data_IF_415243596926
#
_entry.id   IF_415243596926
#
_cell.length_a   1.000
_cell.length_b   1.000
_cell.length_c   1.000
_cell.angle_alpha   90.00
_cell.angle_beta   90.00
_cell.angle_gamma   90.00
#
_symmetry.space_group_name_H-M   'P 1'
#
loop_
_entity.id
_entity.type
_entity.pdbx_description
1 polymer ?
#
# COMPACT_ATOMS: atom_id res chain seq x y z
N UNK A 1 20.43 -6.90 27.18
CA UNK A 1 18.77 -6.59 27.61
C UNK A 1 18.16 -8.31 27.55
N UNK A 2 17.63 -8.67 28.68
CA UNK A 2 16.60 -9.69 28.74
C UNK A 2 15.09 -9.19 28.54
N UNK A 3 14.36 -10.37 27.45
CA UNK A 3 13.02 -10.02 27.65
C UNK A 3 11.75 -10.64 28.36
N UNK A 4 11.07 -10.49 28.76
CA UNK A 4 10.07 -11.67 28.69
C UNK A 4 9.57 -12.56 28.75
N UNK A 5 9.46 -12.62 26.69
CA UNK A 5 9.52 -13.44 25.87
C UNK A 5 10.14 -13.28 24.75
N UNK A 6 10.36 -14.15 23.48
CA UNK A 6 11.04 -14.21 22.73
C UNK A 6 10.57 -12.54 21.81
N UNK A 7 11.28 -11.33 21.21
CA UNK A 7 10.27 -10.69 20.69
C UNK A 7 10.30 -11.34 19.47
N UNK A 8 8.66 -10.82 18.79
CA UNK A 8 8.80 -11.55 16.91
C UNK A 8 9.79 -10.91 16.27
N UNK A 9 9.74 -11.36 15.02
CA UNK A 9 11.21 -11.35 14.29
C UNK A 9 10.50 -9.98 13.58
N UNK A 10 11.85 -9.62 12.99
CA UNK A 10 11.45 -8.21 12.20
C UNK A 10 10.70 -8.71 10.87
N UNK A 11 9.48 -7.93 11.13
CA UNK A 11 9.13 -8.24 9.32
C UNK A 11 10.15 -7.50 7.95
N UNK A 12 10.08 -8.41 6.91
CA UNK A 12 11.07 -7.77 6.38
C UNK A 12 10.91 -8.29 4.75
N UNK A 13 10.68 -7.57 3.75
CA UNK A 13 10.75 -7.46 2.21
C UNK A 13 11.63 -7.66 1.51
N UNK A 14 11.77 -8.76 0.52
CA UNK A 14 12.54 -8.93 -0.01
C UNK A 14 13.01 -7.83 -1.47
N UNK A 15 14.44 -7.48 -1.64
CA UNK A 15 14.34 -6.17 -2.53
C UNK A 15 14.99 -6.92 -3.60
N UNK A 16 14.68 -6.86 -4.85
CA UNK A 16 14.76 -6.95 -6.86
C UNK A 16 16.36 -6.46 -6.40
N UNK A 17 17.27 -8.21 -6.79
CA UNK A 17 18.79 -8.43 -7.17
C UNK A 17 19.62 -8.03 -5.96
N UNK A 18 18.97 -8.20 -4.94
CA UNK A 18 19.87 -8.46 -3.25
C UNK A 18 19.50 -9.54 -2.55
N UNK A 19 20.81 -9.86 -1.88
CA UNK A 19 20.25 -10.83 -1.24
C UNK A 19 19.64 -10.32 0.39
N UNK A 20 19.80 -9.26 0.77
CA UNK A 20 19.22 -8.64 2.30
C UNK A 20 17.85 -7.91 1.80
N UNK A 21 17.05 -7.61 2.89
CA UNK A 21 15.69 -7.98 3.06
C UNK A 21 15.64 -6.07 3.76
N UNK A 22 14.66 -5.71 2.95
CA UNK A 22 14.45 -4.66 3.42
C UNK A 22 13.42 -4.43 5.01
N UNK A 23 13.96 -3.66 5.75
CA UNK A 23 12.66 -4.29 7.60
C UNK A 23 11.45 -3.17 7.32
N UNK A 24 10.58 -3.67 7.69
CA UNK A 24 9.49 -2.96 7.72
C UNK A 24 9.75 -1.99 9.42
N UNK A 25 9.43 -0.66 9.15
CA UNK A 25 8.96 0.12 10.40
C UNK A 25 7.54 0.18 10.78
N UNK A 26 6.77 1.22 9.77
CA UNK A 26 5.56 1.87 9.52
C UNK A 26 5.04 1.69 8.07
N UNK A 27 3.67 1.61 8.33
CA UNK A 27 2.90 1.41 7.01
C UNK A 27 2.01 2.60 7.25
N UNK A 28 2.20 3.48 5.95
CA UNK A 28 1.66 5.06 5.89
C UNK A 28 0.53 4.49 4.40
N UNK A 29 -0.80 5.23 4.91
CA UNK A 29 -1.69 4.71 3.47
C UNK A 29 -1.98 6.34 3.31
N UNK A 30 -2.55 6.50 2.14
CA UNK A 30 -2.81 7.91 1.40
C UNK A 30 -4.22 7.52 1.27
N UNK A 31 -5.51 8.07 1.95
CA UNK A 31 -6.67 8.22 1.14
C UNK A 31 -7.03 9.26 0.25
N UNK A 32 -7.92 8.87 -0.81
CA UNK A 32 -8.56 9.36 -1.87
C UNK A 32 -7.49 9.83 -2.44
N UNK A 33 -6.51 9.50 -3.03
CA UNK A 33 -5.48 9.85 -4.00
C UNK A 33 -5.45 9.45 -5.53
N UNK A 34 -6.27 9.41 -5.93
CA UNK A 34 -7.05 9.40 -7.47
C UNK A 34 -8.23 10.02 -7.68
N UNK A 35 -8.07 10.51 -9.02
CA UNK A 35 -9.17 11.64 -9.09
C UNK A 35 -10.44 10.98 -9.60
N UNK A 36 -10.01 9.68 -10.24
CA UNK A 36 -11.28 9.39 -10.35
C UNK A 36 -12.29 8.18 -9.01
N UNK A 37 -11.37 7.74 -8.40
CA UNK A 37 -11.66 7.41 -7.07
C UNK A 37 -12.32 7.94 -6.04
N UNK A 38 -11.99 9.22 -5.96
CA UNK A 38 -12.24 10.24 -5.14
C UNK A 38 -13.61 10.63 -5.52
N UNK A 39 -14.14 10.97 -7.06
CA UNK A 39 -15.18 10.80 -7.23
C UNK A 39 -16.44 9.60 -6.97
N UNK A 40 -15.75 8.79 -7.24
CA UNK A 40 -16.83 7.58 -6.73
C UNK A 40 -17.11 7.39 -5.50
N UNK A 41 -16.47 7.90 -4.81
CA UNK A 41 -16.57 8.48 -3.39
C UNK A 41 -17.24 9.74 -2.51
N UNK A 42 -17.91 10.34 -3.72
CA UNK A 42 -18.59 11.51 -3.48
C UNK A 42 -17.65 12.45 -3.55
N UNK A 43 -16.45 12.90 -3.18
CA UNK A 43 -15.40 13.83 -2.98
C UNK A 43 -15.27 14.49 -4.52
N UNK A 44 -15.21 15.87 -4.43
CA UNK A 44 -14.29 16.66 -5.43
C UNK A 44 -13.17 17.77 -5.38
N UNK A 45 -12.42 17.39 -6.14
CA UNK A 45 -11.21 18.48 -5.91
C UNK A 45 -9.60 18.08 -5.24
N UNK A 46 -8.94 18.92 -4.89
CA UNK A 46 -7.79 18.46 -3.85
C UNK A 46 -7.93 18.99 -2.65
N UNK A 47 -8.40 18.04 -1.84
CA UNK A 47 -8.71 18.48 -0.68
C UNK A 47 -7.19 17.85 0.36
N UNK A 48 -7.06 18.19 1.52
CA UNK A 48 -5.60 18.47 2.37
C UNK A 48 -5.43 16.66 2.31
N UNK A 49 -4.21 15.79 1.99
CA UNK A 49 -4.44 14.29 2.52
C UNK A 49 -4.84 13.72 3.78
N UNK A 50 -5.30 12.89 4.11
CA UNK A 50 -5.52 12.43 5.11
C UNK A 50 -4.66 10.64 5.03
N UNK A 51 -4.35 10.61 6.01
CA UNK A 51 -3.65 9.34 6.50
C UNK A 51 -3.59 8.29 7.41
N UNK A 52 -3.80 7.52 7.13
CA UNK A 52 -4.14 6.46 8.25
C UNK A 52 -3.11 5.37 8.10
N UNK A 53 -3.00 3.98 9.17
CA UNK A 53 -1.69 3.27 9.66
C UNK A 53 -2.36 1.75 8.96
N UNK A 54 -1.45 1.26 8.39
CA UNK A 54 -1.34 -0.29 9.34
C UNK A 54 -0.05 -0.78 9.89
N UNK A 55 -0.15 -1.82 11.14
CA UNK A 55 1.26 -2.33 11.48
C UNK A 55 1.73 -3.16 10.78
N UNK A 56 3.17 -2.81 11.10
CA UNK A 56 3.99 -3.76 10.34
C UNK A 56 4.07 -4.88 10.33
N UNK A 57 2.94 -6.13 11.07
CA UNK A 57 2.76 -7.11 11.32
C UNK A 57 1.77 -7.18 10.37
N UNK A 58 0.89 -6.52 9.87
CA UNK A 58 -0.50 -6.87 8.50
C UNK A 58 -0.07 -7.07 7.35
N UNK A 59 1.70 -7.25 6.95
CA UNK A 59 2.42 -7.63 5.98
C UNK A 59 2.03 -8.91 5.82
N UNK A 60 1.50 -9.10 4.53
CA UNK A 60 1.94 -10.99 3.82
C UNK A 60 2.53 -10.79 2.44
N UNK A 61 3.55 -11.20 2.62
CA UNK A 61 4.69 -11.15 1.52
C UNK A 61 4.27 -11.92 0.30
N UNK A 62 4.29 -11.45 -0.60
CA UNK A 62 4.12 -11.87 -2.24
C UNK A 62 5.61 -12.46 -2.60
N UNK A 63 6.01 -13.71 -2.97
CA UNK A 63 7.03 -13.77 -3.74
C UNK A 63 6.70 -13.83 -5.63
N UNK A 64 7.76 -13.30 -5.80
CA UNK A 64 7.43 -13.39 -7.44
C UNK A 64 7.47 -15.05 -7.83
N UNK A 65 6.11 -14.84 -8.83
CA UNK A 65 5.74 -16.13 -9.87
C UNK A 65 5.49 -17.05 -8.71
N UNK A 66 5.05 -16.79 -7.40
CA UNK A 66 4.29 -17.33 -6.95
C UNK A 66 2.89 -16.96 -6.47
N UNK A 67 1.82 -17.91 -6.09
CA UNK A 67 0.80 -17.30 -5.97
C UNK A 67 0.62 -17.64 -4.10
N UNK A 68 0.34 -16.36 -2.87
CA UNK A 68 0.35 -16.32 -1.96
C UNK A 68 -1.00 -16.67 -1.82
N UNK A 69 -1.51 -17.52 -0.49
CA UNK A 69 -2.80 -17.51 0.26
C UNK A 69 -2.78 -16.61 1.44
N UNK A 70 -4.14 -15.96 1.11
CA UNK A 70 -4.35 -15.04 1.92
C UNK A 70 -5.74 -15.41 2.90
N UNK A 71 -5.78 -15.34 3.88
CA UNK A 71 -6.94 -15.86 5.37
C UNK A 71 -8.15 -15.04 4.62
N UNK A 72 -9.33 -15.57 4.18
CA UNK A 72 -10.52 -14.36 4.44
C UNK A 72 -10.79 -13.73 5.61
N UNK A 73 -10.52 -12.71 5.84
CA UNK A 73 -10.50 -12.22 7.46
C UNK A 73 -11.99 -12.26 8.08
N UNK A 74 -11.95 -12.45 9.06
CA UNK A 74 -13.46 -12.70 10.32
C UNK A 74 -13.86 -11.00 10.31
N UNK A 75 -14.83 -11.04 10.68
CA UNK A 75 -15.89 -10.39 10.71
C UNK A 75 -16.36 -8.95 10.01
N UNK A 76 -16.15 -9.60 8.44
CA UNK A 76 -16.79 -8.91 7.11
C UNK A 76 -17.21 -10.09 6.45
N UNK A 77 -18.16 -9.37 5.21
CA UNK A 77 -19.08 -10.20 4.57
C UNK A 77 -18.43 -9.23 3.01
N UNK A 78 -17.68 -8.05 3.21
CA UNK A 78 -17.59 -7.20 1.72
C UNK A 78 -15.98 -6.68 2.16
N UNK A 79 -15.21 -7.63 1.60
CA UNK A 79 -13.57 -7.65 1.43
C UNK A 79 -13.11 -6.54 -0.21
N UNK A 80 -12.64 -5.68 0.00
CA UNK A 80 -12.00 -5.20 -0.74
C UNK A 80 -10.68 -5.06 -1.24
N UNK A 81 -10.28 -4.93 -2.74
CA UNK A 81 -9.21 -5.16 -3.24
C UNK A 81 -8.68 -3.63 -3.51
N UNK A 82 -7.88 -2.80 -3.18
CA UNK A 82 -7.38 -1.55 -3.24
C UNK A 82 -5.59 -1.99 -4.02
N UNK A 83 -5.25 -1.65 -5.10
CA UNK A 83 -3.71 -1.90 -6.00
C UNK A 83 -3.23 -0.67 -5.83
N UNK A 84 -2.21 -0.61 -5.28
CA UNK A 84 -1.49 0.46 -4.87
C UNK A 84 0.34 0.22 -5.36
N UNK A 85 0.49 1.28 -5.24
CA UNK A 85 1.85 2.36 -5.60
C UNK A 85 2.63 1.85 -3.93
N UNK A 86 3.44 1.26 -3.70
CA UNK A 86 4.43 1.09 -2.04
C UNK A 86 5.88 1.82 -2.58
N UNK A 87 5.92 3.18 -1.90
CA UNK A 87 7.69 3.80 -1.62
C UNK A 87 7.67 3.24 -0.32
N UNK A 88 9.12 2.76 -0.77
CA UNK A 88 9.97 2.37 0.66
C UNK A 88 11.04 3.25 1.22
N UNK A 89 10.93 3.90 2.20
CA UNK A 89 11.29 5.19 3.00
C UNK A 89 12.87 4.38 3.44
N UNK A 90 13.78 4.70 2.43
CA UNK A 90 15.36 4.79 2.78
C UNK A 90 15.86 5.51 3.83
N UNK A 91 15.66 6.93 4.22
CA UNK A 91 16.67 8.20 4.51
C UNK A 91 15.19 8.71 5.09
N UNK A 92 15.45 8.85 6.79
CA UNK A 92 14.59 9.63 7.76
C UNK A 92 14.62 11.09 7.19
N UNK A 93 13.78 11.29 7.79
CA UNK A 93 13.63 13.22 8.04
C UNK A 93 12.08 13.88 8.06
N UNK A 94 11.70 15.07 8.98
CA UNK A 94 10.88 15.79 9.24
C UNK A 94 10.86 17.01 8.37
N UNK A 95 9.45 16.89 7.99
CA UNK A 95 9.50 18.42 6.96
C UNK A 95 10.23 18.69 5.47
N UNK A 96 10.51 17.35 5.05
CA UNK A 96 11.11 16.68 4.01
C UNK A 96 9.88 17.89 2.56
N UNK A 97 10.76 18.52 2.11
CA UNK A 97 10.51 19.18 0.59
C UNK A 97 10.04 17.97 -0.32
N UNK A 98 8.86 18.57 -1.20
CA UNK A 98 8.94 17.94 -2.46
C UNK A 98 10.02 17.81 -2.95
N UNK A 99 10.43 18.98 -3.28
CA UNK A 99 11.96 18.79 -4.35
C UNK A 99 13.04 17.77 -3.69
N UNK A 100 13.22 17.77 -2.81
CA UNK A 100 14.16 16.96 -2.07
C UNK A 100 14.18 15.52 -1.96
N UNK A 101 12.38 14.98 -1.80
CA UNK A 101 11.75 13.75 -1.89
C UNK A 101 12.12 12.37 -2.32
N UNK A 102 13.07 12.50 -3.04
CA UNK A 102 13.42 11.32 -3.99
C UNK A 102 14.63 11.23 -3.37
N UNK A 103 15.31 11.90 -2.50
CA UNK A 103 16.66 11.45 -1.81
C UNK A 103 16.30 10.34 -0.80
N UNK A 104 14.94 10.70 -0.28
CA UNK A 104 14.77 9.75 0.69
C UNK A 104 13.85 8.13 0.18
N UNK A 105 14.05 8.11 -0.43
CA UNK A 105 12.72 6.90 -1.20
C UNK A 105 14.26 6.06 -1.37
N UNK A 106 14.14 4.62 -1.09
CA UNK A 106 14.64 3.53 -1.34
C UNK A 106 14.30 2.77 -2.32
N UNK A 107 13.45 2.81 -2.52
CA UNK A 107 12.56 1.82 -3.83
C UNK A 107 10.78 2.10 -3.50
N UNK A 108 10.35 0.91 -4.62
CA UNK A 108 9.31 0.83 -4.98
C UNK A 108 8.60 -0.54 -4.65
N UNK A 109 7.05 -0.84 -4.65
CA UNK A 109 7.02 -2.31 -4.79
C UNK A 109 4.93 -2.45 -5.45
N UNK A 110 4.95 -3.49 -5.32
CA UNK A 110 3.45 -3.24 -5.66
C UNK A 110 2.75 -3.86 -4.40
N UNK A 111 1.13 -3.67 -4.06
CA UNK A 111 0.85 -3.94 -2.92
C UNK A 111 -0.72 -3.84 -3.04
N UNK A 112 -1.43 -4.29 -1.95
CA UNK A 112 -2.84 -4.28 -1.95
C UNK A 112 -2.70 -3.38 -0.50
N UNK A 113 -3.98 -2.33 -0.48
CA UNK A 113 -4.57 -2.23 0.59
C UNK A 113 -5.96 -2.96 0.62
N UNK A 114 -5.95 -4.08 1.23
CA UNK A 114 -6.77 -5.10 1.56
C UNK A 114 -8.01 -4.44 2.85
N UNK A 115 -9.27 -4.03 2.37
CA UNK A 115 -10.09 -3.17 2.98
C UNK A 115 -11.84 -4.19 3.46
N UNK A 116 -11.54 -3.87 4.80
CA UNK A 116 -13.16 -4.63 5.16
C UNK A 116 -14.31 -3.54 5.18
N UNK A 117 -14.79 -3.22 4.16
CA UNK A 117 -15.34 -2.37 3.50
C UNK A 117 -16.52 -1.78 4.09
N UNK A 118 -17.24 -3.40 4.46
CA UNK A 118 -18.62 -3.03 5.63
C UNK A 118 -17.95 -2.08 6.92
N UNK A 119 -17.28 -2.33 7.52
CA UNK A 119 -16.34 -2.20 8.85
C UNK A 119 -15.57 -0.71 8.56
N UNK A 120 -15.02 -0.72 7.72
CA UNK A 120 -15.02 1.13 7.09
C UNK A 120 -15.74 1.94 7.09
N UNK A 121 -17.03 1.90 6.22
CA UNK A 121 -17.90 2.42 6.15
C UNK A 121 -18.84 2.41 7.52
N UNK A 122 -19.00 2.02 8.43
CA UNK A 122 -20.16 2.11 9.79
C UNK A 122 -18.40 3.23 10.73
N UNK A 123 -17.38 2.82 10.54
CA UNK A 123 -16.43 3.72 11.20
C UNK A 123 -16.77 5.06 10.87
N UNK A 124 -16.79 5.35 9.54
CA UNK A 124 -16.70 6.63 8.59
C UNK A 124 -18.03 7.62 9.19
N UNK A 125 -19.31 6.63 9.10
CA UNK A 125 -20.60 6.55 9.78
C UNK A 125 -20.85 7.60 10.93
N UNK A 126 -19.97 7.01 11.33
CA UNK A 126 -20.02 7.23 13.32
C UNK A 126 -18.67 8.34 13.66
N UNK A 127 -17.83 8.69 12.20
CA UNK A 127 -16.73 9.41 12.47
C UNK A 127 -15.65 9.13 13.72
N UNK A 128 -15.29 7.33 13.59
CA UNK A 128 -14.58 6.84 13.96
C UNK A 128 -12.84 6.14 13.35
N UNK A 129 -11.73 5.86 13.79
CA UNK A 129 -10.86 5.24 13.53
C UNK A 129 -11.35 3.99 12.84
N UNK A 130 -10.29 3.89 11.36
CA UNK A 130 -10.74 3.05 10.43
C UNK A 130 -9.91 1.75 10.56
N UNK A 131 -9.07 1.63 11.58
CA UNK A 131 -8.34 0.84 12.37
C UNK A 131 -8.90 -0.95 12.12
N UNK A 132 -10.50 -1.00 12.57
CA UNK A 132 -10.88 -2.20 12.38
C UNK A 132 -11.57 -2.49 10.52
N UNK A 133 -11.60 -1.60 9.61
CA UNK A 133 -11.54 -1.73 8.82
C UNK A 133 -10.60 -2.05 7.73
N UNK A 134 -9.12 -1.49 8.40
CA UNK A 134 -8.28 -1.10 7.17
C UNK A 134 -6.44 -1.62 7.77
N UNK A 135 -6.95 -1.77 9.24
CA UNK A 135 -5.34 -2.14 9.98
C UNK A 135 -5.57 -3.51 10.45
N UNK A 136 -5.71 -4.74 9.72
CA UNK A 136 -6.06 -6.28 10.20
C UNK A 136 -5.11 -6.93 9.66
N UNK A 137 -4.58 -8.26 10.56
CA UNK A 137 -3.82 -9.37 9.87
C UNK A 137 -4.08 -9.53 8.23
N UNK A 138 -2.47 -9.76 8.02
CA UNK A 138 -2.62 -9.69 6.27
C UNK A 138 -3.17 -8.76 5.33
N UNK A 139 -3.51 -7.85 6.05
CA UNK A 139 -4.16 -6.78 4.98
C UNK A 139 -2.94 -5.75 4.36
N UNK A 140 -1.91 -6.18 4.35
CA UNK A 140 -0.82 -5.40 3.19
C UNK A 140 -0.42 -6.49 2.63
N UNK A 141 -1.13 -7.14 1.90
CA UNK A 141 0.02 -8.21 0.62
C UNK A 141 0.87 -6.98 -0.16
N UNK A 142 2.22 -7.33 -0.03
CA UNK A 142 2.93 -6.38 -0.80
C UNK A 142 3.85 -7.50 -1.59
N UNK A 143 4.37 -7.12 -2.65
CA UNK A 143 5.79 -7.67 -3.53
C UNK A 143 7.39 -7.06 -3.11
N UNK A 144 8.12 -7.80 -3.59
CA UNK A 144 9.91 -7.58 -3.67
C UNK A 144 9.61 -5.66 -3.94
N UNK A 145 10.40 -4.82 -2.95
CA UNK A 145 10.70 -3.68 -3.23
C UNK A 145 11.76 -3.87 -4.79
N UNK A 146 11.41 -2.79 -5.62
CA UNK A 146 12.35 -2.92 -6.76
C UNK A 146 13.42 -1.37 -5.84
N UNK A 147 14.83 -1.36 -6.17
CA UNK A 147 15.30 0.05 -5.68
C UNK A 147 15.49 1.15 -6.82
N UNK A 148 14.73 2.25 -6.54
CA UNK A 148 14.52 3.10 -7.31
C UNK A 148 15.11 4.08 -8.47
N UNK A 149 16.34 3.59 -8.28
CA UNK A 149 17.29 3.76 -9.40
C UNK A 149 17.01 2.91 -10.81
N UNK A 150 16.57 1.63 -10.23
CA UNK A 150 16.13 0.60 -11.53
C UNK A 150 14.93 0.91 -12.25
N UNK A 151 14.47 2.04 -11.44
CA UNK A 151 12.51 2.45 -12.14
C UNK A 151 12.50 4.07 -12.12
N UNK A 152 13.27 4.90 -12.92
CA UNK A 152 13.11 6.36 -13.35
C UNK A 152 11.81 6.82 -13.69
N UNK A 153 11.18 6.03 -14.29
CA UNK A 153 9.93 6.25 -15.34
C UNK A 153 8.68 5.37 -13.99
N UNK A 154 9.33 5.35 -13.04
CA UNK A 154 7.85 5.10 -11.89
C UNK A 154 6.73 6.14 -12.21
N UNK A 155 7.17 7.33 -11.99
CA UNK A 155 5.47 8.25 -11.69
C UNK A 155 4.95 8.51 -13.15
N UNK A 156 4.97 7.41 -14.35
CA UNK A 156 3.84 7.30 -15.12
C UNK A 156 3.80 6.24 -15.44
N UNK A 157 4.29 5.10 -14.61
CA UNK A 157 4.09 3.59 -14.70
C UNK A 157 2.36 3.38 -14.76
N UNK A 158 2.09 2.32 -15.75
CA UNK A 158 0.88 1.78 -15.56
C UNK A 158 0.44 0.70 -14.54
N UNK A 159 -0.66 1.01 -13.65
CA UNK A 159 -0.63 0.27 -12.39
C UNK A 159 -2.29 -0.72 -13.12
N UNK A 160 -2.54 -1.64 -12.77
CA UNK A 160 -3.57 -2.23 -12.82
C UNK A 160 -3.74 -3.53 -11.97
N UNK A 161 -4.95 -4.21 -12.21
CA UNK A 161 -5.46 -5.47 -11.02
C UNK A 161 -6.50 -6.05 -11.73
N UNK A 162 -6.48 -7.46 -11.82
CA UNK A 162 -7.12 -8.86 -12.40
C UNK A 162 -7.74 -9.36 -11.31
N UNK A 163 -8.85 -9.73 -10.96
CA UNK A 163 -9.75 -10.69 -10.08
C UNK A 163 -9.94 -11.83 -11.00
N UNK A 164 -9.51 -13.50 -11.11
CA UNK A 164 -9.91 -14.16 -11.75
C UNK A 164 -9.69 -13.88 -13.43
N UNK A 165 -8.30 -13.37 -13.52
CA UNK A 165 -8.21 -13.01 -15.13
C UNK A 165 -9.05 -11.95 -15.61
N UNK A 166 -10.13 -11.34 -14.75
CA UNK A 166 -10.90 -10.33 -15.34
C UNK A 166 -10.17 -8.58 -14.93
N UNK A 167 -10.17 -7.35 -15.97
CA UNK A 167 -9.80 -6.37 -15.17
C UNK A 167 -10.43 -6.19 -14.51
N UNK A 168 -10.17 -5.42 -13.21
CA UNK A 168 -10.68 -4.63 -11.96
C UNK A 168 -10.29 -2.77 -12.25
N UNK A 169 -8.91 -2.88 -12.16
CA UNK A 169 -8.69 -1.69 -11.73
C UNK A 169 -7.61 -1.28 -12.75
N UNK A 170 -7.53 -0.55 -13.87
CA UNK A 170 -6.70 -0.11 -14.85
C UNK A 170 -6.47 1.21 -14.62
N UNK A 171 -5.15 2.23 -14.56
CA UNK A 171 -4.85 3.29 -14.12
C UNK A 171 -3.40 3.59 -14.76
N UNK A 172 -2.50 5.07 -14.32
CA UNK A 172 -1.58 5.25 -13.88
C UNK A 172 -1.25 6.00 -12.74
N UNK A 173 0.16 5.97 -12.89
CA UNK A 173 0.44 6.51 -11.46
C UNK A 173 0.63 8.46 -11.74
N UNK A 174 0.85 8.93 -12.43
CA UNK A 174 0.65 10.22 -13.02
C UNK A 174 -1.01 10.75 -12.45
N UNK A 175 -1.41 9.80 -12.47
CA UNK A 175 -3.22 10.13 -11.87
C UNK A 175 -3.38 10.19 -10.88
N UNK A 176 -2.27 10.26 -9.72
CA UNK A 176 -2.16 10.73 -8.19
C UNK A 176 -2.40 12.21 -8.34
N UNK A 177 -3.78 12.76 -6.66
CA UNK A 177 -3.62 13.72 -6.73
C UNK A 177 -2.74 14.56 -6.41
N UNK A 178 -2.24 13.95 -5.08
CA UNK A 178 -0.63 14.28 -4.59
C UNK A 178 0.15 12.88 -4.96
N UNK A 179 1.00 13.34 -5.70
CA UNK A 179 2.48 13.02 -6.08
C UNK A 179 3.03 12.28 -4.65
N UNK A 180 3.74 11.41 -5.73
CA UNK A 180 4.72 10.59 -4.43
C UNK A 180 5.36 11.64 -3.71
N UNK A 181 5.99 12.59 -4.74
CA UNK A 181 6.87 13.99 -3.68
C UNK A 181 6.06 14.50 -2.88
N UNK A 182 5.14 15.15 -3.19
CA UNK A 182 3.74 15.87 -2.28
C UNK A 182 3.60 15.00 -1.45
N UNK A 183 3.09 13.79 -1.01
CA UNK A 183 2.91 12.50 -0.10
C UNK A 183 4.09 12.64 0.92
N UNK A 184 5.27 12.33 0.50
CA UNK A 184 6.43 12.43 0.90
C UNK A 184 6.27 13.91 2.05
N UNK A 185 6.35 15.16 1.57
CA UNK A 185 6.17 16.42 2.25
C UNK A 185 5.51 16.68 3.23
N UNK A 186 3.98 16.27 2.84
CA UNK A 186 2.80 16.23 3.57
C UNK A 186 2.57 15.18 4.97
N UNK A 187 3.07 13.97 4.51
CA UNK A 187 3.61 12.80 5.44
C UNK A 187 4.67 13.17 6.25
N UNK A 188 5.89 13.85 6.01
CA UNK A 188 6.63 14.26 6.82
C UNK A 188 6.39 15.27 7.61
N UNK A 189 5.94 16.30 7.28
CA UNK A 189 4.82 17.36 8.09
C UNK A 189 4.44 17.01 9.40
N UNK A 190 3.76 16.10 9.20
CA UNK A 190 3.26 15.14 10.94
C UNK A 190 4.06 14.07 11.24
N UNK A 191 4.53 13.63 10.55
CA UNK A 191 5.65 12.54 11.45
C UNK A 191 7.04 12.41 11.03
N UNK A 192 8.24 12.39 11.78
CA UNK A 192 9.48 12.27 11.66
C UNK A 192 9.32 10.50 10.98
N UNK A 193 9.53 10.94 9.44
CA UNK A 193 9.80 9.32 8.76
C UNK A 193 11.05 8.59 9.04
N UNK A 194 11.20 7.75 8.91
CA UNK A 194 12.44 6.87 9.49
C UNK A 194 12.44 5.92 8.19
N UNK A 195 14.10 5.19 7.96
CA UNK A 195 14.08 3.98 7.41
C UNK A 195 13.48 2.78 7.71
N UNK A 196 12.67 2.00 6.67
CA UNK A 196 12.38 1.16 6.77
C UNK A 196 10.29 1.59 6.58
N UNK A 197 9.85 2.84 6.89
CA UNK A 197 8.84 3.36 6.78
C UNK A 197 8.09 3.19 5.00
N UNK A 198 6.84 2.42 5.12
CA UNK A 198 6.42 2.55 3.76
C UNK A 198 5.06 2.96 3.76
N UNK A 199 5.30 3.87 2.41
CA UNK A 199 3.92 4.79 1.89
C UNK A 199 3.08 3.84 0.80
N UNK A 200 1.98 3.58 1.24
CA UNK A 200 0.73 3.31 0.40
C UNK A 200 -0.30 4.02 -0.46
N UNK A 201 0.22 4.41 -1.54
CA UNK A 201 -0.19 5.83 -2.13
C UNK A 201 -1.54 6.17 -2.64
N UNK A 202 -2.38 5.64 -2.35
CA UNK A 202 -3.97 5.02 -2.57
C UNK A 202 -3.75 4.57 -4.20
N UNK A 203 -5.19 4.14 -4.20
CA UNK A 203 -5.43 3.45 -5.49
C UNK A 203 -6.69 4.21 -6.27
N UNK A 204 -6.71 3.27 -7.53
CA UNK A 204 -7.16 4.42 -8.83
C UNK A 204 -8.67 3.85 -8.68
N UNK A 205 -9.80 3.87 -9.67
CA UNK A 205 -10.77 3.65 -9.73
C UNK A 205 -11.19 1.72 -9.83
N UNK A 206 -12.51 1.62 -9.65
CA UNK A 206 -12.83 -0.18 -10.05
C UNK A 206 -12.29 -0.33 -8.80
N UNK A 207 -12.05 -0.43 -7.60
CA UNK A 207 -12.72 -0.93 -6.23
C UNK A 207 -13.36 -1.88 -5.96
N UNK A 208 -13.63 -3.46 -6.05
CA UNK A 208 -14.32 -4.15 -5.81
C UNK A 208 -14.20 -5.29 -4.64
N UNK A 209 -15.44 -5.96 -4.08
CA UNK A 209 -15.61 -7.11 -3.31
C UNK A 209 -14.50 -8.34 -4.36
N UNK A 210 -14.24 -9.25 -2.96
CA UNK A 210 -13.46 -10.35 -3.21
C UNK A 210 -13.88 -11.13 -2.34
N UNK A 211 -14.25 -12.78 -2.87
CA UNK A 211 -14.85 -13.69 -2.01
C UNK A 211 -13.67 -14.77 -2.06
N UNK A 212 -14.34 -15.59 -1.23
CA UNK A 212 -13.03 -16.99 -0.84
C UNK A 212 -12.90 -17.88 -2.67
N UNK A 213 -11.80 -18.31 -2.58
CA UNK A 213 -11.23 -18.79 -4.28
C UNK A 213 -10.94 -17.71 -5.20
N UNK A 214 -11.26 -16.31 -5.01
CA UNK A 214 -10.71 -15.45 -5.54
C UNK A 214 -9.28 -15.19 -5.88
N UNK A 215 -8.59 -15.33 -6.97
CA UNK A 215 -7.45 -14.88 -6.88
C UNK A 215 -7.23 -13.53 -7.96
N UNK A 216 -6.61 -13.16 -7.28
CA UNK A 216 -5.93 -11.21 -7.67
C UNK A 216 -4.34 -11.01 -8.06
N UNK A 217 -4.34 -10.70 -9.29
CA UNK A 217 -2.94 -10.48 -9.95
C UNK A 217 -2.83 -9.00 -10.05
N UNK A 218 -1.86 -8.59 -9.70
CA UNK A 218 -1.85 -7.09 -9.78
C UNK A 218 -0.24 -7.04 -10.07
N UNK A 219 -0.16 -5.56 -10.86
CA UNK A 219 0.92 -5.39 -11.26
C UNK A 219 1.23 -3.53 -11.49
N UNK A 220 2.77 -3.20 -11.67
CA UNK A 220 2.71 -2.24 -11.99
C UNK A 220 4.50 -1.69 -13.04
N UNK A 221 4.08 -0.93 -13.56
CA UNK A 221 4.99 -0.69 -15.02
C UNK A 221 6.48 -0.89 -14.25
N UNK A 222 7.48 -1.88 -14.66
CA UNK A 222 8.65 -2.16 -13.93
C UNK A 222 8.89 -2.58 -12.54
N UNK A 223 8.28 -2.97 -12.30
CA UNK A 223 8.15 -3.54 -10.78
C UNK A 223 7.60 -5.18 -11.30
N UNK A 224 8.25 -6.40 -9.79
CA UNK A 224 7.43 -7.22 -9.60
C UNK A 224 6.54 -7.37 -9.26
N UNK A 225 5.61 -7.47 -10.41
CA UNK A 225 3.69 -8.08 -10.19
C UNK A 225 3.25 -8.94 -8.85
N UNK A 226 2.28 -8.56 -8.40
CA UNK A 226 2.22 -9.52 -7.00
C UNK A 226 0.64 -10.73 -7.50
N UNK A 227 0.43 -11.81 -6.97
CA UNK A 227 -0.32 -12.85 -7.10
C UNK A 227 -1.02 -13.48 -5.73
N UNK A 228 -2.40 -13.33 -5.39
CA UNK A 228 -2.94 -13.38 -4.19
C UNK A 228 -3.94 -14.11 -4.43
N UNK A 229 -4.12 -15.52 -3.35
CA UNK A 229 -5.13 -16.51 -3.71
C UNK A 229 -6.15 -16.12 -2.17
N UNK A 230 -7.62 -16.09 -2.70
CA UNK A 230 -8.20 -15.60 -1.05
C UNK A 230 -8.62 -17.09 -0.74
N UNK A 231 -8.42 -17.47 0.48
CA UNK A 231 -8.94 -18.65 1.36
C UNK A 231 -9.82 -18.76 2.22
#
# INVERSE_FOLDING_TARGET
>A
MSYVFTPPATVSIAVVGLSDTFPVHRIYCVGRNYVEHAQEMGHSGRDAPFFFMKPADAVLLATPGNTVAMPYPSLTTNLHHEIELVVAIGAGGANIKAADAAKHIYGYAVGLDMTRRDLQNDMKKQGRPWCIGKSFDHSAPIGPITPAAQVPGIATAAIHLQVNGQDRQRSNIAKLIWSIAETIEQLSAAWTLQPGDLIFTGTPEGVGAVARGDTLVGGIDGLQGISVHME
#
